data_IF_689238330008
#
_entry.id   IF_689238330008
#
_cell.length_a   1.000
_cell.length_b   1.000
_cell.length_c   1.000
_cell.angle_alpha   90.00
_cell.angle_beta   90.00
_cell.angle_gamma   90.00
#
_symmetry.space_group_name_H-M   'P 1'
#
loop_
_entity.id
_entity.type
_entity.pdbx_description
1 polymer ?
#
# COMPACT_ATOMS: atom_id res chain seq x y z
N UNK A 1 2.98 14.03 -13.94
CA UNK A 1 4.20 13.59 -12.60
C UNK A 1 4.84 12.15 -12.88
N UNK A 2 5.92 11.95 -12.59
CA UNK A 2 6.76 11.08 -13.46
C UNK A 2 6.46 9.56 -13.02
N UNK A 3 6.34 8.30 -13.40
CA UNK A 3 5.70 7.37 -12.77
C UNK A 3 6.82 6.82 -11.83
N UNK A 4 8.33 7.32 -11.92
CA UNK A 4 8.90 7.31 -10.49
C UNK A 4 9.24 7.61 -9.51
N UNK A 5 7.82 8.53 -9.20
CA UNK A 5 7.62 9.26 -8.20
C UNK A 5 6.83 8.39 -7.27
N UNK A 6 5.77 7.96 -7.99
CA UNK A 6 4.86 6.58 -7.27
C UNK A 6 5.22 5.32 -6.78
N UNK A 7 6.32 5.34 -7.82
CA UNK A 7 7.41 3.99 -7.78
C UNK A 7 8.29 4.05 -6.39
N UNK A 8 8.94 5.09 -6.29
CA UNK A 8 9.89 5.75 -5.12
C UNK A 8 9.10 5.54 -3.50
N UNK A 9 7.80 6.70 -4.00
CA UNK A 9 6.85 6.43 -2.31
C UNK A 9 6.61 5.12 -1.74
N UNK A 10 5.87 4.41 -3.04
CA UNK A 10 5.82 3.21 -2.72
C UNK A 10 6.95 2.04 -2.01
N UNK A 11 8.20 2.31 -2.68
CA UNK A 11 9.13 1.94 -1.98
C UNK A 11 9.80 2.11 -0.35
N UNK A 12 9.87 3.18 -0.45
CA UNK A 12 10.13 3.92 0.72
C UNK A 12 8.75 3.83 1.46
N UNK A 13 7.69 4.08 1.48
CA UNK A 13 6.87 3.27 2.29
C UNK A 13 6.95 1.89 2.84
N UNK A 14 7.27 0.97 1.68
CA UNK A 14 7.25 -0.28 2.16
C UNK A 14 8.64 -0.55 3.09
N UNK A 15 9.70 0.05 3.05
CA UNK A 15 10.52 -0.33 3.64
C UNK A 15 10.41 0.37 5.00
N UNK A 16 10.33 1.25 4.91
CA UNK A 16 9.82 2.38 6.17
C UNK A 16 8.63 1.36 7.39
N UNK A 17 8.13 0.21 6.37
CA UNK A 17 7.07 -0.33 6.83
C UNK A 17 7.42 -1.72 7.92
N UNK A 18 8.49 -2.17 6.64
CA UNK A 18 9.28 -3.22 7.24
C UNK A 18 10.09 -3.20 8.29
N UNK A 19 10.41 -1.83 8.77
CA UNK A 19 11.08 -1.77 9.61
C UNK A 19 10.36 -1.54 10.37
N UNK A 20 9.79 -0.78 10.73
CA UNK A 20 8.26 -0.46 11.57
C UNK A 20 7.96 -1.34 12.33
N UNK A 21 7.35 -2.03 11.52
CA UNK A 21 6.97 -4.13 11.86
C UNK A 21 8.50 -4.88 12.61
N UNK A 22 9.23 -4.76 12.55
CA UNK A 22 10.08 -5.26 12.99
C UNK A 22 10.40 -4.79 14.26
N UNK A 23 10.87 -3.15 14.48
CA UNK A 23 10.41 -2.86 16.58
C UNK A 23 9.18 -2.59 17.04
N UNK A 24 7.98 -3.02 15.82
CA UNK A 24 6.74 -3.42 16.64
C UNK A 24 6.89 -4.44 17.45
N UNK A 25 7.48 -5.68 16.49
CA UNK A 25 7.67 -7.16 17.32
C UNK A 25 8.12 -6.95 18.66
N UNK A 26 9.17 -5.97 19.21
CA UNK A 26 9.23 -5.54 20.75
C UNK A 26 8.32 -4.97 21.49
N UNK A 27 8.10 -3.60 20.72
CA UNK A 27 7.42 -3.23 21.82
C UNK A 27 6.17 -3.55 21.84
N UNK A 28 5.31 -4.21 20.70
CA UNK A 28 4.55 -4.76 20.48
C UNK A 28 4.28 -5.87 21.78
N UNK A 29 5.12 -6.80 21.74
CA UNK A 29 5.14 -7.61 22.87
C UNK A 29 5.11 -7.47 24.54
N UNK A 30 5.50 -6.51 24.32
CA UNK A 30 5.15 -5.61 26.16
C UNK A 30 3.90 -5.11 26.25
N UNK A 31 3.44 -4.69 25.07
CA UNK A 31 2.01 -3.69 24.99
C UNK A 31 1.16 -4.91 24.86
N UNK A 32 1.13 -6.23 24.38
CA UNK A 32 0.17 -6.97 24.73
C UNK A 32 0.52 -8.14 25.68
N UNK A 33 1.30 -8.49 26.19
CA UNK A 33 1.88 -8.95 27.89
C UNK A 33 1.08 -7.96 28.78
N UNK A 34 1.15 -6.69 28.83
CA UNK A 34 1.15 -5.45 29.56
C UNK A 34 -0.79 -6.01 29.69
N UNK A 35 -1.30 -5.59 28.31
CA UNK A 35 -2.58 -5.75 28.80
C UNK A 35 -3.14 -7.37 28.93
N UNK A 36 -2.53 -8.23 28.79
CA UNK A 36 -2.88 -9.73 29.01
C UNK A 36 -2.85 -9.66 30.88
N UNK A 37 -1.56 -9.42 31.32
CA UNK A 37 -1.91 -9.27 32.56
C UNK A 37 -2.06 -8.12 33.42
N UNK A 38 -3.31 -7.64 32.94
CA UNK A 38 -3.66 -6.33 33.72
C UNK A 38 -4.27 -6.31 34.76
N UNK A 39 -4.98 -7.70 35.28
CA UNK A 39 -5.22 -7.92 36.54
C UNK A 39 -4.71 -8.66 37.66
N UNK A 40 -2.66 -8.57 37.26
CA UNK A 40 -2.05 -8.69 38.06
C UNK A 40 -1.34 -7.57 38.56
N UNK A 41 -1.40 -7.19 39.54
CA UNK A 41 -1.05 -5.47 40.44
C UNK A 41 0.61 -6.09 40.47
N UNK A 42 1.28 -7.33 40.13
CA UNK A 42 2.69 -7.21 40.24
C UNK A 42 3.65 -6.17 38.87
N UNK A 43 4.97 -5.57 39.63
CA UNK A 43 5.34 -4.69 38.97
C UNK A 43 6.23 -5.57 37.56
N UNK A 44 6.08 -6.65 37.52
CA UNK A 44 6.45 -7.24 36.60
C UNK A 44 5.41 -7.99 35.68
N UNK A 45 6.08 -8.12 34.68
CA UNK A 45 4.98 -8.54 33.68
C UNK A 45 4.84 -10.26 33.49
N UNK A 46 4.00 -11.05 34.12
CA UNK A 46 4.24 -12.45 34.05
C UNK A 46 5.38 -13.35 32.54
N UNK A 47 5.88 -13.95 32.64
CA UNK A 47 6.86 -14.47 31.31
C UNK A 47 5.80 -14.79 30.84
N UNK A 48 4.57 -15.57 31.44
CA UNK A 48 3.66 -16.29 30.34
C UNK A 48 2.72 -15.14 29.58
N UNK A 49 2.91 -13.93 30.02
CA UNK A 49 1.77 -13.20 29.39
C UNK A 49 2.80 -12.38 28.28
N UNK A 50 4.25 -12.04 28.82
CA UNK A 50 5.29 -11.74 27.35
C UNK A 50 5.29 -13.00 26.63
N UNK A 51 4.98 -14.08 26.74
CA UNK A 51 5.31 -15.07 25.44
C UNK A 51 3.55 -15.24 25.45
N UNK A 52 2.74 -14.61 25.86
CA UNK A 52 1.64 -14.36 24.69
C UNK A 52 1.33 -13.27 23.61
N UNK A 53 2.40 -12.48 24.60
CA UNK A 53 2.13 -11.23 23.88
C UNK A 53 2.91 -11.36 22.65
N UNK A 54 4.38 -12.32 23.00
CA UNK A 54 4.91 -11.81 21.58
C UNK A 54 4.48 -13.04 20.55
N UNK A 55 3.60 -13.64 20.74
CA UNK A 55 2.77 -14.72 19.45
C UNK A 55 2.18 -13.35 18.49
N UNK A 56 0.75 -13.05 19.55
CA UNK A 56 0.40 -11.72 18.65
C UNK A 56 1.10 -11.07 18.29
N UNK A 57 2.02 -10.46 18.46
CA UNK A 57 2.77 -9.12 18.34
C UNK A 57 3.38 -9.73 16.47
N UNK A 58 3.88 -10.88 16.79
CA UNK A 58 4.76 -12.06 15.73
C UNK A 58 3.93 -12.08 14.62
N UNK A 59 2.37 -12.48 14.68
CA UNK A 59 1.32 -12.70 13.69
C UNK A 59 1.19 -11.26 13.50
N UNK A 60 0.65 -10.25 14.08
CA UNK A 60 0.40 -9.28 13.26
C UNK A 60 1.43 -8.71 12.30
N UNK A 61 2.91 -8.98 13.13
CA UNK A 61 3.70 -7.90 12.33
C UNK A 61 4.15 -8.84 11.27
N UNK A 62 3.90 -10.27 11.30
CA UNK A 62 4.27 -11.19 9.65
C UNK A 62 3.08 -10.91 8.89
N UNK A 63 1.89 -10.76 9.25
CA UNK A 63 0.72 -10.08 8.33
C UNK A 63 1.48 -8.39 7.38
N UNK A 64 1.33 -7.64 8.65
CA UNK A 64 1.78 -6.43 7.67
C UNK A 64 3.31 -6.56 7.18
N UNK A 65 4.49 -7.24 7.47
CA UNK A 65 5.50 -7.11 6.87
C UNK A 65 4.84 -8.11 5.41
N UNK A 66 4.50 -8.81 5.29
CA UNK A 66 3.56 -9.22 3.76
C UNK A 66 3.22 -8.92 2.82
N UNK A 67 1.82 -7.79 3.86
CA UNK A 67 1.33 -6.77 3.23
C UNK A 67 1.94 -5.73 2.24
N UNK A 68 3.90 -5.34 3.12
CA UNK A 68 4.66 -4.22 2.88
C UNK A 68 5.19 -5.28 1.30
N UNK A 69 5.49 -6.15 1.83
CA UNK A 69 6.16 -6.84 0.32
C UNK A 69 5.56 -7.30 -0.96
N UNK A 70 4.09 -7.68 -0.60
CA UNK A 70 3.14 -7.69 -1.85
C UNK A 70 3.57 -6.43 -2.28
N UNK A 71 3.43 -5.26 -1.25
CA UNK A 71 3.00 -3.65 -1.75
C UNK A 71 4.02 -3.18 -3.07
N UNK A 72 5.88 -3.74 -2.60
CA UNK A 72 6.68 -4.02 -3.34
C UNK A 72 6.53 -4.56 -4.82
N UNK A 73 6.37 -5.46 -4.80
CA UNK A 73 6.09 -6.34 -5.80
C UNK A 73 5.20 -5.67 -6.71
N UNK A 74 4.17 -5.45 -6.18
CA UNK A 74 3.28 -4.37 -6.96
C UNK A 74 2.75 -3.08 -7.52
N UNK A 75 3.77 -2.41 -6.79
CA UNK A 75 4.23 -1.12 -6.98
C UNK A 75 5.91 -1.17 -7.71
N UNK A 76 6.11 -2.40 -8.12
CA UNK A 76 7.16 -2.23 -9.86
C UNK A 76 6.85 -1.94 -11.02
N UNK A 77 7.21 -1.14 -11.86
CA UNK A 77 7.04 -0.62 -12.60
C UNK A 77 5.96 -1.18 -14.09
N UNK A 78 6.99 -2.56 -13.99
CA UNK A 78 6.73 -4.09 -14.72
C UNK A 78 5.56 -4.77 -14.59
N UNK A 79 5.02 -4.63 -13.03
CA UNK A 79 3.46 -4.84 -12.96
C UNK A 79 2.90 -4.23 -12.98
N UNK A 80 2.91 -2.85 -13.21
CA UNK A 80 1.97 -1.79 -13.36
C UNK A 80 0.99 -1.38 -15.12
N UNK A 81 2.22 -2.05 -15.83
CA UNK A 81 1.67 -1.89 -17.01
C UNK A 81 1.04 -3.24 -17.39
N UNK A 82 1.10 -4.38 -16.85
CA UNK A 82 0.73 -5.43 -17.22
C UNK A 82 -0.57 -5.95 -16.64
N UNK A 83 -0.98 -4.93 -15.12
CA UNK A 83 -2.49 -5.12 -15.01
C UNK A 83 -3.52 -4.08 -14.28
N UNK A 84 -2.85 -2.97 -14.97
CA UNK A 84 -3.46 -1.50 -15.28
C UNK A 84 -3.20 -1.15 -14.01
N UNK A 85 -2.28 0.09 -14.20
CA UNK A 85 -2.44 1.23 -13.18
C UNK A 85 -3.33 1.32 -12.01
N UNK A 86 -4.54 1.34 -12.30
CA UNK A 86 -5.85 1.91 -11.69
C UNK A 86 -5.59 0.36 -10.92
N UNK A 87 -6.13 -0.92 -11.34
CA UNK A 87 -5.93 -1.92 -10.47
C UNK A 87 -4.60 -2.03 -9.38
N UNK A 88 -3.53 -1.62 -9.63
CA UNK A 88 -2.30 -1.54 -8.83
C UNK A 88 -2.47 -0.48 -7.49
N UNK A 89 -3.17 0.92 -8.37
CA UNK A 89 -3.48 1.96 -6.95
C UNK A 89 -4.64 1.45 -6.15
N UNK A 90 -5.78 0.66 -6.62
CA UNK A 90 -6.80 0.00 -6.08
C UNK A 90 -6.44 -0.60 -4.71
N UNK A 91 -5.13 -2.13 -5.02
CA UNK A 91 -4.57 -2.54 -4.40
C UNK A 91 -3.53 -1.67 -3.44
N UNK A 92 -2.57 -0.63 -4.02
CA UNK A 92 -2.18 -0.25 -2.68
C UNK A 92 -2.84 0.78 -1.46
N UNK A 93 -4.20 1.27 -2.41
CA UNK A 93 -4.99 1.32 -1.06
C UNK A 93 -5.45 0.77 -0.41
N UNK A 94 -5.94 -0.36 -0.22
CA UNK A 94 -6.80 -1.19 0.32
C UNK A 94 -5.36 -1.95 1.39
N UNK A 95 -4.52 -2.07 0.79
CA UNK A 95 -3.29 -3.05 1.77
C UNK A 95 -3.12 -1.52 2.98
N UNK A 96 -2.87 -0.57 2.45
CA UNK A 96 -2.42 0.30 2.98
C UNK A 96 -3.30 0.92 4.32
N UNK A 97 -4.63 0.91 3.84
CA UNK A 97 -5.70 0.82 4.98
C UNK A 97 -5.87 -0.67 6.02
N UNK A 98 -5.27 -1.69 5.20
CA UNK A 98 -5.26 -2.62 6.18
C UNK A 98 -4.11 -2.66 7.63
N UNK A 99 -3.00 -1.89 6.85
CA UNK A 99 -1.67 -2.01 7.75
C UNK A 99 -1.99 -1.06 8.52
N UNK A 100 -2.55 0.01 8.22
CA UNK A 100 -2.83 1.09 9.18
C UNK A 100 -4.14 0.52 10.39
N UNK A 101 -4.74 0.13 10.38
CA UNK A 101 -5.95 -0.09 11.06
C UNK A 101 -5.81 -1.46 11.69
N UNK A 102 -4.11 -2.51 11.10
CA UNK A 102 -4.00 -3.47 12.02
C UNK A 102 -2.62 -3.25 13.07
N UNK A 103 -1.76 -1.98 12.57
CA UNK A 103 -1.17 -1.59 13.37
C UNK A 103 -1.10 0.27 13.07
N UNK A 104 -1.32 0.85 14.24
CA UNK A 104 -0.95 2.64 14.27
C UNK A 104 0.22 2.48 14.44
N UNK A 105 1.53 2.54 14.62
CA UNK A 105 2.90 2.75 14.68
C UNK A 105 3.35 2.34 13.34
N UNK A 106 2.45 1.69 12.50
CA UNK A 106 3.01 1.95 10.97
C UNK A 106 1.84 3.03 9.79
N UNK A 107 1.50 4.16 10.92
CA UNK A 107 0.88 4.86 10.11
C UNK A 107 1.67 6.00 9.19
N UNK A 108 3.05 6.30 9.37
CA UNK A 108 3.00 7.00 8.18
C UNK A 108 4.04 6.35 7.39
N UNK A 109 4.26 4.84 7.48
CA UNK A 109 4.56 4.29 5.97
C UNK A 109 2.88 3.88 5.14
N UNK A 110 2.11 2.85 5.90
CA UNK A 110 0.67 3.31 5.37
C UNK A 110 0.12 3.94 4.75
N UNK A 111 -0.18 5.56 5.21
CA UNK A 111 -0.31 6.78 4.84
C UNK A 111 0.54 7.53 3.29
N UNK A 112 1.74 6.95 3.43
CA UNK A 112 2.71 7.05 2.08
C UNK A 112 2.04 5.79 1.06
N UNK A 113 1.35 4.44 1.34
CA UNK A 113 1.19 3.62 0.49
C UNK A 113 -0.39 4.29 -0.04
N UNK A 114 -1.08 4.84 0.83
CA UNK A 114 -2.42 5.62 0.39
C UNK A 114 -2.39 6.21 -0.45
N UNK A 115 -1.48 7.22 -0.42
CA UNK A 115 -1.30 8.58 -1.22
C UNK A 115 -0.55 7.95 -2.62
N UNK A 116 0.40 6.99 -2.76
CA UNK A 116 0.74 6.52 -3.74
C UNK A 116 -0.02 5.45 -4.55
N UNK A 117 -1.31 5.06 -4.15
CA UNK A 117 -2.17 4.15 -4.79
C UNK A 117 -3.40 4.97 -5.10
N UNK A 118 -3.52 6.38 -4.21
CA UNK A 118 -4.63 7.75 -4.62
C UNK A 118 -4.16 8.43 -5.86
N UNK A 119 -2.29 8.54 -5.95
CA UNK A 119 -1.95 9.12 -7.31
C UNK A 119 -1.57 8.10 -8.48
N UNK A 120 -1.54 6.60 -8.38
CA UNK A 120 -1.76 5.92 -9.68
C UNK A 120 -3.04 5.84 -10.35
N UNK A 121 -4.26 6.02 -9.24
CA UNK A 121 -5.67 5.68 -9.31
C UNK A 121 -5.98 7.11 -10.61
N UNK A 122 -5.32 8.48 -9.68
CA UNK A 122 -5.78 9.45 -10.24
C UNK A 122 -4.70 9.87 -11.50
N UNK A 123 -3.87 9.31 -12.15
CA UNK A 123 -2.68 9.24 -13.03
C UNK A 123 -3.43 8.16 -14.30
N UNK A 124 -3.90 6.96 -14.17
CA UNK A 124 -4.65 6.27 -14.55
C UNK A 124 -5.95 7.04 -15.24
N UNK A 125 -6.79 8.00 -14.69
CA UNK A 125 -7.88 8.49 -15.21
C UNK A 125 -7.41 9.56 -16.10
N UNK A 126 -6.57 10.24 -15.91
CA UNK A 126 -5.72 11.14 -16.87
C UNK A 126 -5.47 10.13 -17.87
N UNK A 127 -4.57 9.51 -18.15
CA UNK A 127 -4.68 8.94 -19.04
C UNK A 127 -5.53 8.34 -20.33
N UNK A 128 -6.41 7.63 -19.34
CA UNK A 128 -7.82 7.44 -20.14
C UNK A 128 -7.96 8.88 -20.91
N UNK A 129 -8.04 9.25 -20.35
CA UNK A 129 -9.35 10.93 -21.56
C UNK A 129 -8.24 11.10 -22.24
N UNK A 130 -6.94 11.29 -22.53
CA UNK A 130 -6.35 11.62 -23.67
C UNK A 130 -6.25 10.68 -25.03
N UNK A 131 -5.87 9.65 -24.18
CA UNK A 131 -6.18 8.25 -25.63
C UNK A 131 -7.61 8.31 -26.15
N UNK A 132 -8.61 8.98 -25.74
CA UNK A 132 -10.24 8.63 -25.71
C UNK A 132 -10.27 9.96 -26.92
N UNK A 133 -9.35 11.38 -26.54
CA UNK A 133 -9.28 12.39 -27.57
C UNK A 133 -8.81 11.99 -28.61
N UNK A 134 -7.24 11.52 -28.77
CA UNK A 134 -6.44 10.80 -29.82
C UNK A 134 -7.63 9.92 -30.72
N UNK A 135 -7.90 9.24 -30.02
CA UNK A 135 -9.28 8.33 -30.89
C UNK A 135 -10.24 8.45 -31.63
N UNK A 136 -10.99 9.93 -30.98
CA UNK A 136 -11.96 10.95 -31.44
C UNK A 136 -11.23 11.49 -32.59
N UNK A 137 -9.83 11.88 -32.43
CA UNK A 137 -9.44 12.94 -33.32
C UNK A 137 -9.24 12.13 -34.66
N UNK A 138 -8.59 10.86 -35.04
CA UNK A 138 -8.45 9.78 -35.47
C UNK A 138 -9.40 10.08 -36.62
N UNK A 139 -10.57 9.00 -35.57
CA UNK A 139 -11.70 8.93 -36.74
C UNK A 139 -12.44 10.16 -36.94
N UNK A 140 -12.22 11.28 -36.57
CA UNK A 140 -13.12 12.10 -37.32
C UNK A 140 -12.05 12.80 -38.77
N UNK A 141 -11.08 12.69 -38.00
CA UNK A 141 -9.99 12.98 -39.40
C UNK A 141 -10.25 11.85 -41.08
N UNK A 142 -10.43 10.55 -40.52
CA UNK A 142 -10.61 9.46 -41.78
C UNK A 142 -12.89 9.86 -42.38
N UNK A 143 -12.75 10.73 -41.10
CA UNK A 143 -14.39 11.00 -41.76
C UNK A 143 -14.42 11.72 -42.42
N UNK A 144 -13.45 12.84 -42.79
CA UNK A 144 -13.53 13.98 -43.91
C UNK A 144 -13.16 13.71 -44.69
N UNK A 145 -12.10 12.79 -44.89
CA UNK A 145 -11.73 12.19 -45.54
C UNK A 145 -12.39 11.44 -47.32
N UNK A 146 -13.85 11.36 -46.81
CA UNK A 146 -15.00 10.57 -47.64
C UNK A 146 -15.83 10.88 -48.23
N UNK A 147 -16.02 12.37 -47.74
CA UNK A 147 -16.89 13.03 -48.74
C UNK A 147 -16.73 14.20 -50.01
N UNK A 148 -15.38 13.69 -50.49
CA UNK A 148 -14.41 14.72 -51.12
C UNK A 148 -14.61 14.16 -52.44
N UNK A 149 -15.27 12.41 -52.87
CA UNK A 149 -15.03 11.98 -53.85
C UNK A 149 -16.77 11.66 -54.54
N UNK A 150 -16.98 12.30 -54.59
CA UNK A 150 -18.67 12.33 -55.61
C UNK A 150 -18.93 13.48 -56.44
#
# INVERSE_FOLDING_TARGET
MNKQGIFVMGLIGSILGILGSIVWLFIGTFFYGGMIDYDNPSDDVSDAALGLGLIFSFLQSGITISGFIITLVKSTPGSMEKKGLRNAGIWLLVVGIVCLVMNLFNLIPAILIIVAGALAIGSAKSNNGEIRVETNNLSNGISLTKEEGN
#
